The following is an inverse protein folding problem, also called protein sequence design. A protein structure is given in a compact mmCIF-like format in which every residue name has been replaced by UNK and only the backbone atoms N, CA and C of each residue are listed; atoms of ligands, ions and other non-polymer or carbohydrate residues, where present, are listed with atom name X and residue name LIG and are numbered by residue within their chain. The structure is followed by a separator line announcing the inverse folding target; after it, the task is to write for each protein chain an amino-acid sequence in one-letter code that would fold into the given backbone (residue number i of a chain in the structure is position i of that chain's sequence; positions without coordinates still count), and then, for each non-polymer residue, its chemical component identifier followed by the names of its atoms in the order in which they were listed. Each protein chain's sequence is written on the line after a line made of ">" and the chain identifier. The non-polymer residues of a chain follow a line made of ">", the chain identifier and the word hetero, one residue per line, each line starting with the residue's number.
data_IF_428695014220
#
_entry.id   IF_428695014220
#
_cell.length_a   1.000
_cell.length_b   1.000
_cell.length_c   1.000
_cell.angle_alpha   90.00
_cell.angle_beta   90.00
_cell.angle_gamma   90.00
#
_symmetry.space_group_name_H-M   'P 1'
#
loop_
_entity.id
_entity.type
_entity.pdbx_description
1 polymer ?
#
# COMPACT_ATOMS: atom_id res chain seq x y z
N UNK A 1 16.75 -10.50 -23.36
CA UNK A 1 16.06 -9.33 -23.65
C UNK A 1 15.19 -9.36 -22.99
N UNK A 2 14.23 -9.92 -22.76
CA UNK A 2 12.92 -9.96 -22.60
C UNK A 2 12.93 -10.05 -21.21
N UNK A 3 13.09 -11.03 -20.34
CA UNK A 3 13.68 -11.17 -19.16
C UNK A 3 14.59 -9.86 -18.30
N UNK A 4 15.18 -9.33 -19.07
CA UNK A 4 16.00 -7.46 -18.37
C UNK A 4 14.78 -6.61 -18.54
N UNK A 5 14.28 -7.03 -19.63
CA UNK A 5 12.35 -5.76 -19.20
C UNK A 5 11.77 -5.94 -18.60
N UNK A 6 11.31 -6.92 -18.47
CA UNK A 6 10.49 -7.40 -17.09
C UNK A 6 10.97 -6.81 -15.97
N UNK A 7 12.17 -7.67 -15.16
CA UNK A 7 12.37 -6.98 -14.21
C UNK A 7 13.02 -5.73 -14.15
N UNK A 8 13.55 -4.90 -14.83
CA UNK A 8 13.28 -3.75 -14.83
C UNK A 8 12.18 -2.65 -15.13
N UNK A 9 11.30 -2.88 -15.78
CA UNK A 9 9.79 -2.81 -15.39
C UNK A 9 9.39 -2.87 -14.01
N UNK A 10 9.23 -4.20 -13.50
CA UNK A 10 8.45 -4.17 -12.50
C UNK A 10 9.31 -3.73 -11.42
N UNK A 11 10.50 -3.45 -11.63
CA UNK A 11 11.32 -2.96 -10.52
C UNK A 11 10.83 -1.34 -9.85
N UNK A 12 10.76 -0.69 -11.30
CA UNK A 12 10.16 0.72 -11.34
C UNK A 12 9.10 1.02 -11.10
N UNK A 13 7.94 0.30 -11.59
CA UNK A 13 6.75 0.64 -11.48
C UNK A 13 6.89 0.46 -9.57
N UNK A 14 7.22 -0.73 -9.14
CA UNK A 14 7.29 -1.17 -7.68
C UNK A 14 7.57 0.02 -7.10
N UNK A 15 9.07 0.86 -7.50
CA UNK A 15 9.95 1.25 -6.66
C UNK A 15 9.04 2.84 -6.61
N UNK A 16 8.16 2.87 -7.93
CA UNK A 16 7.44 3.84 -7.62
C UNK A 16 6.24 4.28 -6.82
N UNK A 17 5.86 3.13 -6.67
CA UNK A 17 4.63 2.93 -5.83
C UNK A 17 5.09 2.81 -4.36
N UNK A 18 5.87 1.95 -4.07
CA UNK A 18 6.81 2.48 -2.22
C UNK A 18 7.24 3.68 -2.37
N UNK A 19 8.13 4.46 -2.98
CA UNK A 19 8.32 6.00 -2.78
C UNK A 19 7.31 7.22 -2.93
N UNK A 20 5.83 6.74 -3.43
CA UNK A 20 5.16 7.66 -3.51
C UNK A 20 4.75 8.18 -1.70
N UNK A 21 4.85 9.51 -1.46
CA UNK A 21 4.19 10.37 -0.34
C UNK A 21 3.18 9.96 0.48
N UNK A 22 2.87 8.87 1.03
CA UNK A 22 1.86 8.07 1.39
C UNK A 22 1.68 7.36 2.89
N UNK A 23 0.85 7.18 3.63
CA UNK A 23 0.43 6.35 4.85
C UNK A 23 1.88 5.61 5.44
N UNK A 24 1.97 4.15 4.19
CA UNK A 24 2.36 3.22 4.56
C UNK A 24 4.25 3.99 5.13
N UNK A 25 4.71 4.56 4.05
CA UNK A 25 6.13 5.37 3.71
C UNK A 25 6.21 6.06 4.73
N UNK A 26 5.33 7.47 4.90
CA UNK A 26 5.14 7.48 6.27
C UNK A 26 5.54 7.14 7.82
N UNK A 27 4.89 5.95 7.94
CA UNK A 27 4.84 4.79 9.07
C UNK A 27 6.16 4.48 8.68
N UNK A 28 6.73 4.06 7.85
CA UNK A 28 8.03 3.16 7.86
C UNK A 28 8.98 3.88 7.85
N UNK A 29 9.23 5.11 7.73
CA UNK A 29 10.51 6.37 8.32
C UNK A 29 10.32 6.45 9.86
N UNK A 30 9.04 6.74 10.04
CA UNK A 30 8.44 7.02 11.62
C UNK A 30 8.98 5.61 12.76
N UNK A 31 8.44 4.76 12.46
CA UNK A 31 9.55 3.79 12.94
C UNK A 31 10.40 3.16 12.91
N UNK A 32 11.07 3.36 11.92
CA UNK A 32 12.63 3.25 11.38
C UNK A 32 13.78 3.99 12.30
N UNK A 33 13.49 4.86 12.55
CA UNK A 33 14.04 6.01 13.09
C UNK A 33 13.84 5.76 14.58
N UNK A 34 12.52 5.50 14.92
CA UNK A 34 12.39 5.12 16.35
C UNK A 34 13.09 3.46 16.80
N UNK A 35 12.40 2.52 15.53
CA UNK A 35 13.29 0.91 16.04
C UNK A 35 14.26 0.54 15.30
N UNK A 36 14.88 1.07 14.67
CA UNK A 36 15.97 0.84 13.84
C UNK A 36 15.70 0.57 12.38
N UNK A 37 16.70 -0.16 11.76
CA UNK A 37 16.63 -0.85 10.53
C UNK A 37 15.08 -1.30 10.25
N UNK A 38 15.52 -2.29 10.94
CA UNK A 38 14.37 -3.63 11.58
C UNK A 38 13.17 -3.59 11.05
N UNK A 39 12.36 -1.91 11.22
CA UNK A 39 11.17 -1.58 11.07
C UNK A 39 10.63 -1.91 9.72
N UNK A 40 11.34 -1.17 8.81
CA UNK A 40 11.09 -1.03 7.10
C UNK A 40 11.08 -2.60 6.98
N UNK A 41 11.60 -3.78 6.80
CA UNK A 41 11.58 -5.24 6.30
C UNK A 41 10.43 -5.85 7.00
N UNK A 42 10.32 -5.79 8.12
CA UNK A 42 9.17 -6.33 8.94
C UNK A 42 7.74 -5.72 8.15
N UNK A 43 7.65 -4.43 8.54
CA UNK A 43 6.82 -3.74 7.53
C UNK A 43 6.20 -3.94 6.38
N UNK A 44 6.72 -3.87 5.78
CA UNK A 44 6.82 -4.12 3.89
C UNK A 44 6.59 -5.90 4.05
N UNK A 45 7.24 -6.64 4.94
CA UNK A 45 7.09 -8.01 5.13
C UNK A 45 5.63 -8.07 5.11
N UNK A 46 5.10 -7.60 6.37
CA UNK A 46 3.45 -7.46 6.48
C UNK A 46 2.47 -7.58 5.33
N UNK A 47 2.83 -6.22 4.75
CA UNK A 47 1.82 -5.73 3.69
C UNK A 47 2.14 -6.31 2.61
N UNK A 48 3.43 -7.29 1.88
CA UNK A 48 3.21 -7.60 0.98
C UNK A 48 2.56 -9.63 1.09
N UNK A 49 2.53 -9.87 2.58
CA UNK A 49 1.53 -11.28 2.93
C UNK A 49 0.21 -10.94 2.74
N UNK A 50 0.01 -9.27 3.09
CA UNK A 50 -1.55 -9.29 2.71
C UNK A 50 -1.91 -9.13 0.88
N UNK A 51 -0.75 -8.58 0.54
CA UNK A 51 -1.20 -8.32 -0.96
C UNK A 51 -1.15 -9.94 -1.90
N UNK A 52 -0.39 -10.78 -1.33
CA UNK A 52 -0.02 -12.70 -1.79
C UNK A 52 -1.61 -12.70 -1.78
N UNK A 53 -1.86 -12.97 -0.13
CA UNK A 53 -3.10 -13.35 0.04
C UNK A 53 -4.47 -12.87 -1.04
N UNK A 54 -4.28 -11.57 -0.97
CA UNK A 54 -5.49 -10.69 -1.91
C UNK A 54 -5.12 -11.37 -3.59
N UNK A 55 -4.07 -11.61 -4.35
CA UNK A 55 -3.74 -12.12 -5.45
C UNK A 55 -3.99 -13.26 -5.60
N UNK A 56 -3.80 -14.44 -4.50
CA UNK A 56 -4.35 -15.84 -4.31
C UNK A 56 -5.93 -16.01 -4.44
N UNK A 57 -6.61 -14.85 -3.23
CA UNK A 57 -7.93 -15.09 -3.87
C UNK A 57 -8.57 -14.29 -4.71
N UNK A 58 -8.31 -13.54 -5.59
CA UNK A 58 -8.35 -13.12 -7.14
C UNK A 58 -8.00 -14.13 -7.58
N UNK A 59 -7.09 -15.39 -7.79
CA UNK A 59 -7.04 -16.30 -8.61
C UNK A 59 -8.05 -17.43 -8.45
N UNK A 60 -8.20 -17.02 -7.50
CA UNK A 60 -9.21 -18.45 -6.72
C UNK A 60 -10.71 -17.93 -7.24
N UNK A 61 -11.05 -16.88 -7.69
CA UNK A 61 -12.52 -16.45 -7.99
C UNK A 61 -13.02 -15.49 -7.10
N UNK A 62 -12.19 -14.22 -6.40
CA UNK A 62 -12.81 -13.63 -5.99
C UNK A 62 -12.86 -12.53 -6.76
N UNK A 63 -11.81 -12.30 -7.67
CA UNK A 63 -12.49 -11.59 -9.11
C UNK A 63 -14.14 -11.15 -9.62
N UNK A 64 -14.59 -12.04 -9.52
CA UNK A 64 -15.89 -12.26 -10.36
C UNK A 64 -17.08 -11.49 -9.44
N UNK A 65 -16.95 -11.68 -7.83
CA UNK A 65 -17.37 -10.94 -7.32
C UNK A 65 -17.07 -9.65 -6.92
N UNK A 66 -15.67 -9.24 -7.04
CA UNK A 66 -15.36 -7.50 -7.12
C UNK A 66 -15.57 -7.29 -8.67
N UNK A 67 -15.76 -7.61 -9.51
CA UNK A 67 -17.09 -7.23 -10.79
C UNK A 67 -18.06 -6.52 -10.29
N UNK A 68 -18.98 -7.14 -9.52
CA UNK A 68 -20.37 -6.64 -9.58
C UNK A 68 -20.44 -5.12 -9.08
N UNK A 69 -21.51 -4.49 -9.66
CA UNK A 69 -21.51 -3.19 -10.01
C UNK A 69 -21.71 -2.29 -8.29
N UNK A 70 -22.19 -3.31 -8.16
CA UNK A 70 -22.77 -3.03 -6.27
C UNK A 70 -21.38 -3.25 -5.54
N UNK A 71 -20.73 -3.71 -5.41
CA UNK A 71 -19.42 -4.39 -4.66
C UNK A 71 -18.03 -2.87 -4.73
N UNK A 72 -17.96 -2.95 -6.27
CA UNK A 72 -16.71 -1.81 -6.91
C UNK A 72 -17.61 -0.70 -6.48
N UNK A 73 -18.65 -0.45 -6.36
CA UNK A 73 -19.03 0.84 -5.69
C UNK A 73 -18.96 1.12 -4.17
N UNK A 74 -19.44 0.48 -3.36
CA UNK A 74 -19.10 0.03 -1.74
C UNK A 74 -17.65 0.14 -1.75
N UNK A 75 -16.94 -0.94 -2.46
CA UNK A 75 -15.10 -0.35 -2.51
C UNK A 75 -14.57 1.03 -2.79
N UNK A 76 -15.37 1.31 -3.34
CA UNK A 76 -14.53 2.71 -4.10
C UNK A 76 -15.14 3.97 -3.30
N UNK A 77 -16.52 3.55 -2.66
CA UNK A 77 -17.16 4.89 -1.63
C UNK A 77 -16.37 4.75 -0.55
N UNK A 78 -16.13 3.55 0.41
CA UNK A 78 -15.19 3.32 1.68
C UNK A 78 -14.02 3.17 1.61
N UNK A 79 -13.35 3.13 0.53
CA UNK A 79 -11.66 3.48 0.47
C UNK A 79 -11.53 4.57 0.22
N UNK A 80 -12.14 5.54 -0.76
CA UNK A 80 -11.81 6.98 -0.90
C UNK A 80 -12.28 8.13 0.52
N UNK A 81 -13.13 7.30 1.65
CA UNK A 81 -13.60 7.83 2.50
C UNK A 81 -12.37 7.77 3.51
N UNK A 82 -11.75 6.32 3.42
CA UNK A 82 -10.79 6.08 3.98
C UNK A 82 -9.48 6.57 3.59
N UNK A 83 -9.45 6.74 2.23
CA UNK A 83 -8.45 7.65 1.93
C UNK A 83 -8.38 9.06 1.99
N UNK A 84 -9.33 9.59 2.38
CA UNK A 84 -9.42 11.26 3.00
C UNK A 84 -9.27 11.05 4.41
N UNK A 85 -9.21 10.40 4.87
CA UNK A 85 -9.03 9.93 6.94
C UNK A 85 -7.88 9.68 7.42
N UNK A 86 -7.04 8.68 5.97
CA UNK A 86 -5.74 8.71 5.93
C UNK A 86 -5.24 10.02 5.78
N UNK A 87 -5.57 10.77 5.20
CA UNK A 87 -4.54 12.33 4.13
C UNK A 87 -5.09 12.68 5.61
N UNK A 88 -6.26 13.20 6.13
CA UNK A 88 -6.36 14.27 6.95
C UNK A 88 -4.82 13.96 8.37
N UNK A 89 -5.25 12.67 8.82
CA UNK A 89 -4.80 12.23 9.49
C UNK A 89 -3.13 12.68 9.63
N UNK A 90 -2.58 12.09 8.40
CA UNK A 90 -1.09 12.98 8.16
C UNK A 90 -0.92 14.14 7.98
N UNK A 91 -1.85 15.11 7.31
CA UNK A 91 -1.56 16.68 7.70
C UNK A 91 -1.71 16.59 9.49
N UNK A 92 -2.52 16.51 10.17
CA UNK A 92 -2.60 17.04 11.23
C UNK A 92 -1.49 16.37 12.47
N UNK A 93 -1.25 15.30 11.57
CA UNK A 93 -0.37 14.73 13.03
C UNK A 93 1.43 15.78 12.12
N UNK A 94 1.47 15.52 10.85
CA UNK A 94 2.88 16.92 10.61
C UNK A 94 2.77 18.34 11.04
N UNK A 95 1.63 18.86 11.26
CA UNK A 95 1.14 20.04 11.52
C UNK A 95 1.50 19.83 13.58
N UNK A 96 1.14 18.84 14.20
CA UNK A 96 1.22 18.98 15.78
C UNK A 96 2.98 18.38 15.82
N UNK A 97 3.65 18.22 14.86
CA UNK A 97 5.22 17.58 14.96
C UNK A 97 5.45 16.35 15.74
N UNK A 98 4.34 14.92 15.14
CA UNK A 98 4.58 13.83 15.68
C UNK A 98 5.15 12.78 15.07
N UNK A 99 5.05 13.34 13.67
CA UNK A 99 6.37 12.90 12.64
C UNK A 99 7.45 13.56 12.02
#
# INVERSE_FOLDING_TARGET
>A
MELAAIFSTAFVVGLSGAMMPGPLLTVTIGESARRGFAAGPLIVLGHAILEGALVVALALGLAALLAAPLVGKVIAVVGGLFLIYMGWGMGRDAWLGRV
#
